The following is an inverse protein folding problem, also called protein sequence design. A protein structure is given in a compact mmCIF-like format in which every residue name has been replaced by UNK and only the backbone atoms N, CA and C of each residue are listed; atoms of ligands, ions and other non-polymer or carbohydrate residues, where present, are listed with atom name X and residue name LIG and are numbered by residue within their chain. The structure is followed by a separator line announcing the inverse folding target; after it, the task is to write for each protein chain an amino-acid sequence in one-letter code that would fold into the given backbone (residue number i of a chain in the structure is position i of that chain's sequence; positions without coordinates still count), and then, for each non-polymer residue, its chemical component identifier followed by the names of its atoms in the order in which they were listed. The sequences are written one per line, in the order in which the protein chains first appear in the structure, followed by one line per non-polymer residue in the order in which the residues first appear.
data_IF_721078274072
#
_entry.id   IF_721078274072
#
_cell.length_a   1.000
_cell.length_b   1.000
_cell.length_c   1.000
_cell.angle_alpha   90.00
_cell.angle_beta   90.00
_cell.angle_gamma   90.00
#
_symmetry.space_group_name_H-M   'P 1'
#
loop_
_entity.id
_entity.type
_entity.pdbx_description
1 polymer ?
#
# COMPACT_ATOMS: atom_id res chain seq x y z
N UNK A 1 46.02 -16.78 13.44
CA UNK A 1 45.25 -16.77 12.89
C UNK A 1 44.02 -16.01 12.64
N UNK A 2 43.77 -15.33 13.81
CA UNK A 2 42.23 -14.01 13.86
C UNK A 2 42.50 -13.53 12.80
N UNK A 3 43.31 -12.75 12.82
CA UNK A 3 43.09 -11.18 11.64
C UNK A 3 42.91 -11.72 10.02
N UNK A 4 43.57 -13.11 9.12
CA UNK A 4 43.72 -13.36 8.07
C UNK A 4 41.95 -13.48 8.05
N UNK A 5 41.43 -14.36 9.11
CA UNK A 5 39.78 -14.76 8.61
C UNK A 5 39.01 -13.44 9.32
N UNK A 6 39.49 -12.51 9.87
CA UNK A 6 38.66 -11.48 10.07
C UNK A 6 38.99 -10.45 8.64
N UNK A 7 39.90 -10.23 8.23
CA UNK A 7 40.10 -9.74 6.91
C UNK A 7 39.12 -10.43 6.01
N UNK A 8 39.07 -11.68 5.55
CA UNK A 8 38.08 -12.18 4.58
C UNK A 8 36.94 -12.33 5.07
N UNK A 9 36.21 -12.25 6.34
CA UNK A 9 35.13 -12.16 6.45
C UNK A 9 35.05 -10.63 6.13
N UNK A 10 35.23 -9.64 6.79
CA UNK A 10 35.18 -8.07 6.11
C UNK A 10 35.13 -7.86 4.37
N UNK A 11 36.04 -8.65 3.74
CA UNK A 11 35.84 -8.61 2.35
C UNK A 11 34.36 -9.47 2.05
N UNK A 12 34.21 -10.17 2.80
CA UNK A 12 32.99 -11.17 2.24
C UNK A 12 31.78 -10.53 2.73
N UNK A 13 31.71 -9.85 3.52
CA UNK A 13 30.55 -8.63 3.96
C UNK A 13 30.38 -7.82 2.99
N UNK A 14 31.54 -7.01 2.67
CA UNK A 14 31.40 -5.59 1.72
C UNK A 14 31.14 -5.97 0.34
N UNK A 15 31.43 -7.58 -0.13
CA UNK A 15 30.75 -7.92 -1.10
C UNK A 15 29.86 -8.09 -2.04
N UNK A 16 28.92 -9.15 -0.61
CA UNK A 16 27.69 -9.05 -0.35
C UNK A 16 26.96 -7.78 -0.02
N UNK A 17 27.12 -7.06 0.58
CA UNK A 17 26.51 -5.65 0.63
C UNK A 17 26.07 -4.53 -0.42
N UNK A 18 27.37 -4.74 -1.35
CA UNK A 18 27.99 -4.84 -2.78
C UNK A 18 26.68 -4.81 -3.45
N UNK A 19 26.88 -6.17 -3.57
CA UNK A 19 25.71 -6.87 -4.77
C UNK A 19 24.77 -6.74 -4.08
N UNK A 20 24.18 -6.60 -3.00
CA UNK A 20 22.26 -6.45 -2.58
C UNK A 20 22.64 -4.98 -3.26
N UNK A 21 23.17 -4.07 -3.26
CA UNK A 21 23.26 -2.36 -3.27
C UNK A 21 23.00 -2.33 -4.95
N UNK A 22 23.92 -3.01 -5.54
CA UNK A 22 23.61 -2.93 -7.45
C UNK A 22 22.43 -3.53 -7.47
N UNK A 23 22.22 -5.00 -7.00
CA UNK A 23 20.67 -5.55 -7.33
C UNK A 23 19.64 -4.72 -7.38
N UNK A 24 19.10 -4.09 -5.73
CA UNK A 24 18.88 -2.91 -5.00
C UNK A 24 18.07 -1.63 -6.01
N UNK A 25 19.52 -1.62 -6.75
CA UNK A 25 19.28 0.18 -7.95
C UNK A 25 18.56 -0.22 -8.89
N UNK A 26 19.02 -1.59 -9.51
CA UNK A 26 18.25 -2.20 -10.82
C UNK A 26 16.76 -2.32 -10.59
N UNK A 27 16.41 -2.80 -9.21
CA UNK A 27 14.85 -3.19 -9.53
C UNK A 27 14.24 -2.32 -9.15
N UNK A 28 14.60 -1.07 -8.31
CA UNK A 28 14.17 0.53 -7.54
C UNK A 28 13.56 1.36 -9.10
N UNK A 29 12.33 1.42 -9.25
CA UNK A 29 12.30 2.08 -10.45
C UNK A 29 12.83 3.84 -10.01
N UNK A 30 13.45 4.45 -10.66
CA UNK A 30 13.80 5.99 -10.31
C UNK A 30 12.56 6.65 -10.28
N UNK A 31 12.96 8.02 -9.39
CA UNK A 31 11.80 8.84 -8.99
C UNK A 31 10.99 9.21 -10.36
N UNK A 32 11.58 9.21 -11.85
CA UNK A 32 10.83 10.11 -12.78
C UNK A 32 9.90 8.82 -13.27
N UNK A 33 10.30 7.27 -13.47
CA UNK A 33 9.40 6.35 -13.48
C UNK A 33 8.27 5.84 -12.40
N UNK A 34 8.45 6.18 -10.88
CA UNK A 34 7.72 6.28 -10.09
C UNK A 34 6.44 7.67 -10.17
N UNK A 35 7.25 8.31 -10.93
CA UNK A 35 6.25 10.24 -11.13
C UNK A 35 5.20 9.52 -12.02
N UNK A 36 5.68 8.88 -13.23
CA UNK A 36 5.28 8.60 -14.05
C UNK A 36 4.36 7.55 -13.95
N UNK A 37 4.51 6.54 -12.87
CA UNK A 37 3.48 5.65 -12.95
C UNK A 37 2.21 6.20 -11.78
N UNK A 38 2.47 6.94 -11.08
CA UNK A 38 1.63 7.68 -10.40
C UNK A 38 0.61 8.86 -11.56
N UNK A 39 1.33 9.53 -12.80
CA UNK A 39 0.64 9.94 -13.40
C UNK A 39 -0.67 8.82 -14.23
N UNK A 40 0.02 7.96 -14.30
CA UNK A 40 -0.97 6.64 -15.28
C UNK A 40 -1.67 5.53 -14.28
N UNK A 41 -2.00 6.47 -12.93
CA UNK A 41 -2.74 5.87 -11.72
C UNK A 41 -4.62 6.31 -12.36
N UNK A 42 -5.14 4.96 -12.42
CA UNK A 42 -6.58 5.41 -13.06
C UNK A 42 -7.80 6.32 -11.98
N UNK A 43 -7.26 6.48 -10.84
CA UNK A 43 -6.88 7.51 -10.13
C UNK A 43 -7.42 9.18 -10.67
N UNK A 44 -6.43 9.32 -10.90
CA UNK A 44 -5.59 10.35 -11.82
C UNK A 44 -6.30 10.87 -12.76
N UNK A 45 -7.31 10.27 -13.28
CA UNK A 45 -8.51 10.73 -14.72
C UNK A 45 -9.48 11.41 -13.98
N UNK A 46 -9.98 13.10 -13.99
CA UNK A 46 -10.84 13.95 -13.75
C UNK A 46 -12.52 13.06 -14.04
N UNK A 47 -12.69 12.72 -15.07
CA UNK A 47 -13.44 11.52 -15.44
C UNK A 47 -14.24 10.69 -14.43
N UNK A 48 -13.12 9.40 -14.03
CA UNK A 48 -13.41 8.47 -13.65
C UNK A 48 -13.74 8.83 -11.79
N UNK A 49 -13.09 9.97 -11.15
CA UNK A 49 -13.67 10.62 -10.44
C UNK A 49 -14.84 10.98 -10.03
N UNK A 50 -15.25 10.92 -10.88
CA UNK A 50 -16.66 11.85 -10.88
C UNK A 50 -17.31 10.88 -10.64
N UNK A 51 -17.09 9.70 -11.58
CA UNK A 51 -18.27 8.72 -11.63
C UNK A 51 -18.30 7.85 -10.18
N UNK A 52 -16.50 7.95 -9.76
CA UNK A 52 -16.78 7.54 -8.41
C UNK A 52 -17.16 7.97 -7.56
N UNK A 53 -17.82 9.89 -7.45
CA UNK A 53 -18.13 10.29 -6.43
C UNK A 53 -19.67 10.42 -6.52
N UNK A 54 -20.36 9.84 -8.06
CA UNK A 54 -21.90 9.41 -8.14
C UNK A 54 -22.10 8.48 -7.24
N UNK A 55 -21.22 7.28 -7.69
CA UNK A 55 -21.87 6.07 -7.23
C UNK A 55 -21.44 5.37 -5.28
N UNK A 56 -20.48 6.73 -4.93
CA UNK A 56 -20.35 7.16 -3.41
C UNK A 56 -21.18 7.58 -3.04
N UNK A 57 -21.98 8.34 -3.52
CA UNK A 57 -23.23 9.45 -3.10
C UNK A 57 -24.41 8.66 -3.06
N UNK A 58 -24.18 7.40 -4.26
CA UNK A 58 -25.42 6.59 -3.83
C UNK A 58 -25.38 5.46 -2.72
N UNK A 59 -24.32 5.25 -2.70
CA UNK A 59 -23.93 3.86 -1.85
C UNK A 59 -24.29 5.11 -0.38
N UNK A 60 -23.29 6.33 -0.14
CA UNK A 60 -23.58 6.86 1.59
C UNK A 60 -25.21 7.18 1.48
N UNK A 61 -25.68 7.32 0.62
CA UNK A 61 -27.28 7.20 0.49
C UNK A 61 -27.92 6.57 1.37
N UNK A 62 -27.80 5.56 0.92
CA UNK A 62 -28.10 3.90 1.13
C UNK A 62 -28.15 3.50 2.78
N UNK A 63 -26.90 3.53 2.76
CA UNK A 63 -25.94 3.51 4.03
C UNK A 63 -26.47 4.65 5.04
N UNK A 64 -26.64 5.73 5.21
CA UNK A 64 -27.84 6.47 5.56
C UNK A 64 -29.05 6.57 6.18
N UNK A 65 -30.02 5.64 5.15
CA UNK A 65 -31.30 4.85 4.81
C UNK A 65 -31.16 3.83 5.53
N UNK A 66 -30.43 2.96 5.42
CA UNK A 66 -30.29 1.68 6.94
C UNK A 66 -29.67 2.01 8.06
N UNK A 67 -29.25 3.03 8.32
CA UNK A 67 -28.44 3.66 9.76
C UNK A 67 -29.57 4.35 10.02
N UNK A 68 -30.68 4.90 9.66
CA UNK A 68 -31.69 5.67 10.23
C UNK A 68 -33.08 4.27 10.62
N UNK A 69 -33.13 3.34 9.78
CA UNK A 69 -33.36 2.59 10.02
C UNK A 69 -33.48 1.37 11.52
N UNK A 70 -34.69 0.92 12.10
CA UNK A 70 -34.97 0.48 13.33
C UNK A 70 -34.10 -1.85 12.98
N UNK A 71 -33.66 -1.64 11.76
CA UNK A 71 -33.24 -2.66 11.61
C UNK A 71 -31.47 -2.79 11.49
N UNK A 72 -31.10 -1.54 12.07
CA UNK A 72 -29.68 -1.21 12.27
C UNK A 72 -28.96 -2.08 13.20
N UNK A 73 -28.33 -3.08 12.99
CA UNK A 73 -27.58 -3.92 13.85
C UNK A 73 -26.56 -3.03 14.66
N UNK A 74 -26.32 -1.71 14.86
CA UNK A 74 -25.26 -1.37 15.63
C UNK A 74 -25.79 -0.02 16.60
N UNK A 75 -27.23 -0.62 16.26
CA UNK A 75 -28.24 -0.04 17.81
C UNK A 75 -28.52 -1.07 18.44
N UNK A 76 -28.43 -2.25 18.11
CA UNK A 76 -28.92 -3.69 19.16
C UNK A 76 -27.73 -3.87 19.81
N UNK A 77 -27.95 -5.08 20.78
CA UNK A 77 -27.04 -5.57 21.36
C UNK A 77 -26.77 -6.69 20.64
N UNK A 78 -25.67 -6.67 20.27
CA UNK A 78 -24.44 -7.50 20.05
C UNK A 78 -24.45 -9.18 20.55
N UNK A 79 -25.36 -9.77 20.09
CA UNK A 79 -25.52 -11.24 20.79
C UNK A 79 -23.92 -11.69 20.93
N UNK A 80 -23.93 -11.54 22.68
CA UNK A 80 -22.90 -12.30 23.34
C UNK A 80 -22.87 -13.70 23.17
N UNK A 81 -22.27 -14.46 22.60
CA UNK A 81 -22.08 -15.38 23.14
C UNK A 81 -21.64 -15.60 24.16
N UNK A 82 -23.14 -16.18 25.24
CA UNK A 82 -22.64 -17.00 26.31
C UNK A 82 -21.92 -18.65 25.99
#
# INVERSE_FOLDING_TARGET
MGSLRTFVSAVGLAGLGGLGYVMWSLIVPGEDRRKELLKNLPESSPLMMEERRKQNAVVMQVLKEAAETNENLARGSWPSRK
#
